data_IF_752320785492
#
_entry.id   IF_752320785492
#
_cell.length_a   1.000
_cell.length_b   1.000
_cell.length_c   1.000
_cell.angle_alpha   90.00
_cell.angle_beta   90.00
_cell.angle_gamma   90.00
#
_symmetry.space_group_name_H-M   'P 1'
#
loop_
_entity.id
_entity.type
_entity.pdbx_description
1 polymer ?
#
# COMPACT_ATOMS: atom_id res chain seq x y z
N UNK A 1 -7.72 -21.94 -23.58
CA UNK A 1 -6.61 -20.34 -23.21
C UNK A 1 -7.25 -19.17 -22.49
N UNK A 2 -8.14 -18.45 -23.38
CA UNK A 2 -8.98 -17.30 -23.03
C UNK A 2 -9.50 -17.88 -21.82
N UNK A 3 -10.14 -18.47 -21.39
CA UNK A 3 -11.05 -18.86 -19.47
C UNK A 3 -10.11 -19.07 -18.82
N UNK A 4 -9.12 -19.53 -18.70
CA UNK A 4 -7.96 -19.59 -18.16
C UNK A 4 -7.33 -18.53 -17.55
N UNK A 5 -7.49 -17.79 -18.95
CA UNK A 5 -6.84 -16.14 -18.49
C UNK A 5 -7.80 -15.51 -17.63
N UNK A 6 -9.13 -15.56 -17.82
CA UNK A 6 -9.81 -15.11 -17.30
C UNK A 6 -9.77 -15.17 -16.28
N UNK A 7 -9.87 -16.57 -15.51
CA UNK A 7 -9.44 -17.16 -14.01
C UNK A 7 -8.41 -15.97 -13.64
N UNK A 8 -7.34 -16.29 -14.02
CA UNK A 8 -6.00 -15.72 -13.24
C UNK A 8 -6.24 -14.68 -13.32
N UNK A 9 -6.80 -13.66 -14.18
CA UNK A 9 -6.90 -12.45 -14.19
C UNK A 9 -8.11 -12.00 -12.84
N UNK A 10 -9.20 -13.00 -12.39
CA UNK A 10 -10.01 -12.71 -11.87
C UNK A 10 -9.03 -12.75 -10.01
N UNK A 11 -8.26 -14.20 -10.02
CA UNK A 11 -7.73 -13.97 -8.83
C UNK A 11 -6.94 -13.03 -8.54
N UNK A 12 -6.10 -12.24 -9.37
CA UNK A 12 -5.37 -11.33 -9.46
C UNK A 12 -6.04 -10.04 -8.84
N UNK A 13 -6.95 -9.97 -9.59
CA UNK A 13 -7.99 -8.84 -9.35
C UNK A 13 -8.53 -8.74 -8.30
N UNK A 14 -9.21 -9.70 -7.67
CA UNK A 14 -9.41 -10.23 -6.02
C UNK A 14 -8.42 -10.12 -4.89
N UNK A 15 -6.95 -10.29 -5.61
CA UNK A 15 -6.11 -9.86 -4.76
C UNK A 15 -5.39 -8.78 -4.52
N UNK A 16 -5.63 -8.26 -5.71
CA UNK A 16 -5.36 -6.80 -5.63
C UNK A 16 -6.43 -5.98 -4.98
N UNK A 17 -7.77 -5.94 -5.01
CA UNK A 17 -8.74 -5.27 -4.22
C UNK A 17 -8.74 -5.41 -3.03
N UNK A 18 -7.77 -6.60 -2.44
CA UNK A 18 -7.87 -7.36 -0.72
C UNK A 18 -6.58 -6.60 -0.39
N UNK A 19 -5.60 -5.95 -1.17
CA UNK A 19 -4.73 -5.34 -1.05
C UNK A 19 -4.85 -4.01 -0.61
N UNK A 20 -6.21 -3.10 -1.76
CA UNK A 20 -6.23 -2.14 -1.69
C UNK A 20 -7.32 -2.12 -0.70
N UNK A 21 -8.23 -2.75 -0.71
CA UNK A 21 -8.88 -2.55 1.06
C UNK A 21 -8.21 -3.03 2.16
N UNK A 22 -7.15 -3.14 2.75
CA UNK A 22 -6.23 -3.64 3.74
C UNK A 22 -5.34 -2.11 3.77
N UNK A 23 -5.23 -1.47 2.97
CA UNK A 23 -4.27 -0.35 2.50
C UNK A 23 -5.48 0.99 3.42
N UNK A 24 -6.42 0.62 2.59
CA UNK A 24 -7.93 1.94 3.04
C UNK A 24 -7.74 1.70 4.42
N UNK A 25 -7.57 0.88 4.82
CA UNK A 25 -8.52 0.54 6.70
C UNK A 25 -6.61 0.67 7.39
N UNK A 26 -5.41 0.67 6.97
CA UNK A 26 -4.50 1.35 7.78
C UNK A 26 -4.33 2.69 7.55
N UNK A 27 -4.86 3.23 6.39
CA UNK A 27 -4.99 4.58 6.14
C UNK A 27 -5.88 4.81 6.92
N UNK A 28 -6.64 4.68 7.33
CA UNK A 28 -7.93 5.06 8.19
C UNK A 28 -7.38 4.96 9.83
N UNK A 29 -6.80 3.72 10.10
CA UNK A 29 -5.83 3.85 11.55
C UNK A 29 -5.20 4.48 11.19
N UNK A 30 -4.11 5.20 10.56
CA UNK A 30 -3.18 5.89 11.04
C UNK A 30 -4.02 7.55 11.18
N UNK A 31 -4.25 7.77 10.29
CA UNK A 31 -5.38 8.80 10.46
C UNK A 31 -6.27 9.20 11.77
N UNK A 32 -6.31 8.06 12.29
CA UNK A 32 -7.44 8.03 13.92
C UNK A 32 -6.19 8.28 15.11
N UNK A 33 -4.85 7.44 14.58
CA UNK A 33 -3.85 7.84 15.23
C UNK A 33 -3.21 9.23 15.42
N UNK A 34 -3.52 9.92 13.94
CA UNK A 34 -2.76 11.57 14.35
C UNK A 34 -3.96 12.09 15.16
N UNK A 35 -4.99 11.78 14.70
CA UNK A 35 -6.58 12.67 15.20
C UNK A 35 -6.04 12.56 17.35
N UNK A 36 -5.89 11.35 17.49
CA UNK A 36 -5.25 10.76 18.70
C UNK A 36 -4.44 11.83 19.47
N UNK A 37 -2.99 12.13 18.27
CA UNK A 37 -1.93 12.76 18.99
C UNK A 37 -2.40 14.35 18.88
N UNK A 38 -2.83 14.72 18.11
CA UNK A 38 -3.26 16.06 17.85
C UNK A 38 -4.27 16.47 19.41
N UNK A 39 -4.73 15.68 20.01
CA UNK A 39 -6.13 15.98 21.23
C UNK A 39 -4.63 15.41 22.72
N UNK A 40 -3.54 14.47 22.19
CA UNK A 40 -2.92 14.53 23.34
C UNK A 40 -1.69 16.18 23.78
N UNK A 41 -1.57 16.44 22.13
CA UNK A 41 -0.75 17.77 22.05
C UNK A 41 -1.66 19.31 23.18
N UNK A 42 -2.69 19.07 22.56
CA UNK A 42 -3.64 19.79 23.28
C UNK A 42 -4.11 20.06 24.43
N UNK A 43 -4.22 18.79 25.23
CA UNK A 43 -4.42 17.99 26.67
C UNK A 43 -2.59 19.27 27.66
N UNK A 44 -1.84 18.77 26.57
CA UNK A 44 -0.42 18.92 27.49
C UNK A 44 -0.31 20.45 27.44
N UNK A 45 -0.80 20.83 26.31
CA UNK A 45 -0.92 22.61 26.13
C UNK A 45 -1.54 23.33 26.89
N UNK A 46 -2.68 22.85 27.09
CA UNK A 46 -3.94 23.26 28.71
C UNK A 46 -3.19 23.02 29.89
N UNK A 47 -2.72 21.45 30.31
CA UNK A 47 -1.80 21.81 31.48
C UNK A 47 -1.10 22.31 31.42
N UNK A 48 -0.23 22.88 30.61
CA UNK A 48 0.96 23.87 30.48
C UNK A 48 0.34 25.28 31.03
N UNK A 49 -0.89 25.65 30.20
CA UNK A 49 -1.90 26.47 30.49
C UNK A 49 -2.25 26.74 31.97
N UNK A 50 -3.01 26.01 32.39
CA UNK A 50 -3.04 25.98 33.88
C UNK A 50 -2.15 26.19 34.79
N UNK A 51 -0.64 25.84 34.42
CA UNK A 51 0.47 25.79 35.08
C UNK A 51 1.02 27.58 35.09
N UNK A 52 0.38 28.24 34.33
CA UNK A 52 0.97 29.70 33.75
C UNK A 52 2.22 29.24 33.01
N UNK A 53 3.04 28.33 32.55
CA UNK A 53 4.08 28.25 31.58
C UNK A 53 3.69 28.53 30.34
N UNK A 54 2.40 28.66 29.64
CA UNK A 54 2.37 29.10 28.70
C UNK A 54 0.96 30.25 28.61
N UNK A 55 1.41 30.95 28.03
CA UNK A 55 0.62 32.43 28.32
C UNK A 55 -0.57 32.32 27.36
N UNK A 56 -1.57 31.92 27.70
CA UNK A 56 -3.02 31.84 27.14
C UNK A 56 -3.89 32.05 27.63
N UNK A 57 -4.67 32.47 27.94
CA UNK A 57 -6.36 32.62 28.87
C UNK A 57 -6.71 31.35 28.68
N UNK A 58 -6.65 30.69 30.22
CA UNK A 58 -7.31 29.82 30.59
C UNK A 58 -8.35 28.76 30.26
N UNK A 59 -9.80 30.08 29.90
CA UNK A 59 -10.84 29.88 30.01
C UNK A 59 -10.61 29.87 28.69
N UNK A 60 -10.87 30.70 27.78
CA UNK A 60 -10.72 30.59 26.57
C UNK A 60 -10.04 28.89 25.99
N UNK A 61 -9.04 28.17 26.32
CA UNK A 61 -8.74 27.23 25.73
C UNK A 61 -8.92 26.12 26.31
N UNK A 62 -9.95 26.40 27.57
CA UNK A 62 -10.49 25.03 28.24
C UNK A 62 -11.64 25.12 27.40
N UNK A 63 -11.92 25.96 26.45
CA UNK A 63 -13.52 25.56 25.82
C UNK A 63 -13.14 24.98 24.72
N UNK A 64 -12.11 25.51 24.49
CA UNK A 64 -11.67 25.02 22.77
C UNK A 64 -11.11 23.21 23.14
N UNK A 65 -10.38 22.84 24.07
CA UNK A 65 -10.22 21.78 24.82
C UNK A 65 -11.47 20.72 24.77
N UNK A 66 -12.82 21.45 25.40
CA UNK A 66 -13.56 20.86 25.58
C UNK A 66 -14.52 20.69 24.14
N UNK A 67 -14.64 21.61 23.35
CA UNK A 67 -15.46 21.32 21.72
C UNK A 67 -14.23 20.37 20.94
N UNK A 68 -13.00 20.20 21.13
CA UNK A 68 -12.22 18.97 20.68
C UNK A 68 -12.41 18.03 21.50
N UNK A 69 -12.88 17.69 22.55
CA UNK A 69 -13.36 16.05 22.69
C UNK A 69 -14.99 16.02 22.48
N UNK A 70 -15.89 16.94 22.43
CA UNK A 70 -16.89 16.66 21.65
C UNK A 70 -16.41 16.07 20.13
N UNK A 71 -15.68 16.68 19.47
CA UNK A 71 -15.39 15.95 18.29
C UNK A 71 -14.98 15.03 18.16
N UNK A 72 -14.80 14.33 18.89
CA UNK A 72 -14.24 12.84 19.25
C UNK A 72 -15.10 11.93 19.68
N UNK A 73 -16.25 12.24 20.01
CA UNK A 73 -17.31 11.24 19.96
C UNK A 73 -17.84 10.88 18.43
N UNK A 74 -18.06 11.33 17.56
CA UNK A 74 -18.13 10.79 16.04
C UNK A 74 -16.82 9.86 16.00
N UNK A 75 -15.62 10.20 16.05
CA UNK A 75 -14.28 9.56 15.84
C UNK A 75 -14.40 7.92 16.55
N UNK A 76 -14.83 8.07 18.10
CA UNK A 76 -15.16 6.64 18.39
C UNK A 76 -16.17 5.86 18.46
N UNK A 77 -17.33 6.51 17.66
CA UNK A 77 -18.49 5.67 17.41
C UNK A 77 -17.97 5.21 15.68
N UNK A 78 -17.58 5.56 15.09
CA UNK A 78 -17.01 5.18 13.78
C UNK A 78 -15.97 4.14 13.85
N UNK A 79 -14.85 4.22 14.86
CA UNK A 79 -14.02 3.30 14.82
C UNK A 79 -14.29 2.09 15.44
N UNK A 80 -15.15 1.97 16.37
CA UNK A 80 -16.05 1.22 16.97
C UNK A 80 -17.48 -0.04 17.04
N UNK A 81 -18.04 1.14 15.62
CA UNK A 81 -19.35 0.46 14.61
C UNK A 81 -19.00 0.22 13.80
N UNK A 82 -18.34 0.82 12.48
CA UNK A 82 -18.44 1.05 11.26
C UNK A 82 -17.04 0.31 11.02
N UNK A 83 -17.42 -0.39 9.86
CA UNK A 83 -16.23 -0.76 9.01
C UNK A 83 -15.09 0.10 8.10
N UNK A 84 -13.97 0.08 8.93
CA UNK A 84 -12.91 1.24 8.59
C UNK A 84 -12.35 0.61 7.14
N UNK A 85 -13.04 0.16 6.25
CA UNK A 85 -12.75 0.02 4.85
C UNK A 85 -13.72 0.98 3.83
N UNK A 86 -14.85 1.32 4.69
CA UNK A 86 -15.60 2.21 3.91
C UNK A 86 -14.89 3.18 3.20
N UNK A 87 -15.17 3.54 1.86
CA UNK A 87 -14.64 4.54 1.11
C UNK A 87 -15.21 5.94 1.77
N UNK A 88 -16.36 6.25 2.13
CA UNK A 88 -16.86 7.40 2.67
C UNK A 88 -15.97 7.93 4.63
N UNK A 89 -15.34 6.91 4.81
CA UNK A 89 -14.96 6.98 6.34
C UNK A 89 -13.43 7.78 6.21
N UNK A 90 -12.81 7.77 5.25
CA UNK A 90 -11.78 9.00 5.35
C UNK A 90 -11.76 10.31 5.24
N UNK A 91 -13.05 10.53 4.13
CA UNK A 91 -13.82 11.99 4.32
C UNK A 91 -14.19 12.35 5.63
N UNK A 92 -14.75 12.03 6.24
CA UNK A 92 -15.10 12.04 7.74
C UNK A 92 -14.07 12.41 8.50
N UNK A 93 -13.12 11.50 8.65
CA UNK A 93 -11.71 11.31 9.68
C UNK A 93 -11.04 12.72 9.19
N UNK A 94 -10.74 12.52 7.70
CA UNK A 94 -9.89 13.85 7.21
C UNK A 94 -10.88 15.63 7.62
N UNK A 95 -12.28 15.41 7.61
CA UNK A 95 -12.64 16.82 8.02
C UNK A 95 -12.66 17.20 9.19
N UNK A 96 -12.79 15.77 10.12
CA UNK A 96 -12.70 15.82 11.52
C UNK A 96 -11.36 16.55 12.63
N UNK A 97 -9.85 16.42 11.36
CA UNK A 97 -9.08 16.63 11.75
C UNK A 97 -9.05 18.36 11.27
N UNK A 98 -9.31 18.85 10.04
CA UNK A 98 -9.51 20.01 9.68
C UNK A 98 -9.83 20.60 10.54
N UNK A 99 -11.53 20.22 11.38
CA UNK A 99 -12.18 21.13 12.17
C UNK A 99 -11.55 21.53 13.45
N UNK A 100 -11.01 20.20 14.21
CA UNK A 100 -9.72 20.38 14.94
C UNK A 100 -8.62 21.13 15.09
N UNK A 101 -8.44 21.04 13.92
CA UNK A 101 -7.10 21.65 13.32
C UNK A 101 -7.40 23.43 13.53
N UNK A 102 -8.30 23.65 13.43
CA UNK A 102 -9.01 25.00 12.81
C UNK A 102 -9.51 25.50 14.30
N UNK A 103 -10.15 24.80 15.30
CA UNK A 103 -10.26 24.88 16.73
C UNK A 103 -8.97 25.67 17.55
N UNK A 104 -8.64 24.66 17.46
CA UNK A 104 -7.07 24.72 17.50
C UNK A 104 -6.14 26.02 17.38
N UNK A 105 -6.20 26.43 16.17
CA UNK A 105 -5.59 27.63 15.21
C UNK A 105 -6.21 28.86 16.19
N UNK A 106 -7.60 28.70 16.07
CA UNK A 106 -8.75 29.93 16.83
C UNK A 106 -8.21 30.21 18.46
N UNK A 107 -7.87 29.04 19.09
CA UNK A 107 -7.74 29.83 20.26
C UNK A 107 -6.08 30.17 20.62
N UNK A 108 -5.64 29.50 19.30
CA UNK A 108 -3.72 29.40 19.74
C UNK A 108 -3.52 30.36 18.30
N UNK A 109 -4.22 31.05 18.01
CA UNK A 109 -3.76 32.01 16.98
C UNK A 109 -2.31 31.61 16.20
N UNK A 110 -1.32 32.33 16.06
CA UNK A 110 0.17 32.27 15.00
C UNK A 110 0.63 31.32 15.70
N UNK A 111 0.31 30.99 16.86
CA UNK A 111 1.62 30.05 17.29
C UNK A 111 0.87 28.39 16.95
N UNK A 112 -0.51 28.13 16.64
CA UNK A 112 -0.94 27.34 15.95
C UNK A 112 -0.87 27.29 14.39
N UNK A 113 -0.38 28.03 13.68
CA UNK A 113 -0.27 28.40 12.28
C UNK A 113 0.29 26.90 11.05
N UNK A 114 0.85 26.37 11.87
CA UNK A 114 1.28 25.32 11.16
C UNK A 114 0.56 23.90 11.22
N UNK A 115 -0.54 23.99 11.93
CA UNK A 115 -1.85 22.67 12.14
C UNK A 115 -2.43 22.45 10.80
N UNK A 116 -2.49 23.41 10.20
CA UNK A 116 -2.89 23.64 8.92
C UNK A 116 -2.62 22.34 7.89
N UNK A 117 -0.89 22.01 7.90
CA UNK A 117 -0.39 21.42 7.37
C UNK A 117 -1.15 20.06 7.57
N UNK A 118 -0.86 19.35 8.74
CA UNK A 118 -1.52 18.04 9.37
C UNK A 118 -2.46 17.28 8.57
N UNK A 119 -3.83 17.75 8.21
CA UNK A 119 -4.68 17.18 7.76
C UNK A 119 -3.95 16.80 5.93
N UNK A 120 -3.22 17.55 5.73
CA UNK A 120 -2.60 17.73 4.22
C UNK A 120 -1.78 16.17 4.13
N UNK A 121 -0.67 16.29 5.03
CA UNK A 121 -0.17 15.43 5.80
C UNK A 121 -0.78 13.92 5.92
N UNK A 122 -1.98 13.27 6.48
CA UNK A 122 -2.51 13.06 6.92
C UNK A 122 -3.01 12.23 5.38
N UNK A 123 -3.99 13.25 4.63
CA UNK A 123 -5.09 12.72 3.57
C UNK A 123 -3.45 12.29 2.25
N UNK A 124 -2.48 12.25 2.17
CA UNK A 124 -1.08 11.98 1.35
C UNK A 124 -1.32 10.24 1.23
N UNK A 125 -1.47 10.00 2.78
CA UNK A 125 -1.07 8.39 2.80
C UNK A 125 -2.47 7.36 1.82
N UNK A 126 -3.57 7.90 1.55
CA UNK A 126 -4.09 7.77 0.63
C UNK A 126 -4.18 7.47 -0.86
N UNK A 127 -2.57 8.03 -0.86
CA UNK A 127 -2.29 8.19 -2.12
C UNK A 127 -3.66 8.87 -3.78
N UNK A 128 -5.01 9.16 -3.45
CA UNK A 128 -6.12 9.57 -3.81
C UNK A 128 -5.34 11.06 -4.15
N UNK A 129 -5.67 11.06 -5.67
CA UNK A 129 -5.65 12.90 -5.63
C UNK A 129 -6.54 13.50 -5.59
N UNK A 130 -8.10 12.60 -5.48
CA UNK A 130 -9.13 13.49 -4.83
C UNK A 130 -9.45 13.84 -3.32
N UNK A 131 -8.74 13.30 -3.11
CA UNK A 131 -8.90 12.92 -1.11
C UNK A 131 -8.22 14.42 -0.91
N UNK A 132 -6.46 13.99 -1.51
CA UNK A 132 -6.10 15.22 -1.35
C UNK A 132 -6.50 16.95 -1.69
N UNK A 133 -6.90 16.57 -2.18
CA UNK A 133 -7.41 18.29 -2.86
C UNK A 133 -8.86 18.38 -2.46
N UNK A 134 -9.87 17.50 -2.21
CA UNK A 134 -11.05 17.28 -0.93
C UNK A 134 -10.22 18.15 0.23
N UNK A 135 -9.36 17.56 0.77
CA UNK A 135 -8.96 18.02 2.39
C UNK A 135 -8.40 19.32 1.92
N UNK A 136 -7.23 19.59 0.67
CA UNK A 136 -7.05 21.12 0.90
C UNK A 136 -8.29 22.16 0.89
N UNK A 137 -9.61 21.83 0.42
CA UNK A 137 -10.39 22.78 0.36
C UNK A 137 -11.35 22.84 1.31
N UNK A 138 -11.64 21.67 2.46
CA UNK A 138 -12.41 21.66 3.16
C UNK A 138 -11.08 22.31 4.49
N UNK A 139 -10.07 22.27 4.53
CA UNK A 139 -9.20 22.83 5.20
C UNK A 139 -8.64 24.26 5.08
N UNK A 140 -8.59 24.94 3.97
CA UNK A 140 -8.71 26.34 4.03
C UNK A 140 -10.20 26.80 4.57
N UNK A 141 -10.83 26.42 3.69
CA UNK A 141 -12.14 26.63 4.34
C UNK A 141 -12.51 26.80 5.67
N UNK A 142 -12.27 25.68 6.51
CA UNK A 142 -12.15 25.82 8.35
C UNK A 142 -11.11 26.54 8.98
N UNK A 143 -9.76 26.85 7.97
CA UNK A 143 -8.51 27.73 8.35
C UNK A 143 -9.49 29.23 8.00
N UNK A 144 -10.42 29.52 7.26
CA UNK A 144 -10.58 30.73 6.93
C UNK A 144 -11.87 31.21 8.33
N UNK A 145 -12.44 30.70 8.40
CA UNK A 145 -13.85 30.41 9.15
C UNK A 145 -13.02 30.45 10.52
N UNK A 146 -11.76 29.79 11.34
CA UNK A 146 -11.32 30.09 12.34
C UNK A 146 -11.15 31.14 12.61
N UNK A 147 -10.06 31.76 11.88
CA UNK A 147 -9.51 33.29 11.47
C UNK A 147 -10.31 34.17 11.67
N UNK A 148 -12.02 33.98 10.97
CA UNK A 148 -12.64 35.33 11.58
C UNK A 148 -13.44 34.63 12.85
N UNK A 149 -13.48 33.78 13.40
CA UNK A 149 -14.47 33.31 14.55
C UNK A 149 -12.93 33.88 15.37
N UNK A 150 -12.22 33.60 15.65
CA UNK A 150 -11.06 33.59 16.41
C UNK A 150 -10.99 35.13 16.71
N UNK A 151 -10.91 36.58 15.62
CA UNK A 151 -10.73 37.72 15.63
C UNK A 151 -12.17 38.26 17.03
N UNK A 152 -13.76 37.49 16.32
CA UNK A 152 -14.54 37.85 16.92
C UNK A 152 -14.24 37.27 18.77
N UNK A 153 -14.05 36.65 18.89
CA UNK A 153 -13.88 35.44 20.13
C UNK A 153 -12.96 35.84 21.08
N UNK A 154 -11.89 37.18 20.38
CA UNK A 154 -10.85 37.53 21.77
C UNK A 154 -9.50 37.31 21.17
N UNK A 155 -9.05 36.70 20.11
CA UNK A 155 -7.70 36.08 19.72
C UNK A 155 -7.78 37.26 18.24
N UNK A 156 -6.98 37.87 18.88
CA UNK A 156 -6.82 38.84 16.98
C UNK A 156 -5.82 38.70 16.32
N UNK A 157 -5.99 38.01 15.35
CA UNK A 157 -4.70 37.36 14.58
C UNK A 157 -4.21 39.06 13.63
N UNK A 158 -5.07 40.10 13.61
CA UNK A 158 -4.59 41.53 13.14
C UNK A 158 -3.03 42.18 14.15
N UNK A 159 -2.96 41.30 15.18
CA UNK A 159 -2.01 42.10 15.67
C UNK A 159 -0.61 41.18 15.11
N UNK A 160 -0.81 40.17 14.58
CA UNK A 160 0.34 39.63 14.17
C UNK A 160 0.59 40.27 12.51
N UNK A 161 -0.04 40.49 12.48
CA UNK A 161 -0.46 41.09 10.71
C UNK A 161 0.03 42.73 11.12
N UNK A 162 -0.12 43.47 12.03
CA UNK A 162 0.04 44.71 12.38
C UNK A 162 1.56 44.54 13.08
N UNK A 163 2.13 43.81 13.54
CA UNK A 163 2.91 44.13 14.79
C UNK A 163 2.41 44.74 15.80
N UNK A 164 1.20 44.87 16.19
CA UNK A 164 0.59 45.83 17.81
C UNK A 164 0.22 44.54 18.41
N UNK A 165 -0.41 45.24 19.76
CA UNK A 165 -0.47 44.05 20.70
C UNK A 165 -2.05 44.83 21.56
N UNK A 166 -2.76 45.62 20.62
CA UNK A 166 -4.28 46.00 20.76
C UNK A 166 -5.68 44.79 20.74
N UNK A 167 -6.77 44.70 21.33
CA UNK A 167 -7.47 44.57 21.55
C UNK A 167 -8.23 44.07 20.49
N UNK A 168 -9.32 43.27 20.33
CA UNK A 168 -10.21 43.42 18.94
C UNK A 168 -10.94 44.63 18.99
N UNK A 169 -11.53 45.02 20.18
CA UNK A 169 -12.54 46.07 20.54
C UNK A 169 -11.95 47.34 19.86
N UNK A 170 -10.40 47.70 20.27
CA UNK A 170 -9.57 48.76 19.64
C UNK A 170 -9.70 48.73 18.57
N UNK A 171 -9.40 47.46 17.87
CA UNK A 171 -10.06 47.61 16.09
C UNK A 171 -10.90 48.22 15.65
N UNK A 172 -11.90 47.56 16.05
CA UNK A 172 -13.23 48.04 15.95
C UNK A 172 -13.32 49.71 16.27
N UNK A 173 -13.05 50.23 17.21
CA UNK A 173 -12.90 51.27 17.55
C UNK A 173 -12.12 52.36 16.71
N UNK A 174 -10.64 51.95 16.45
CA UNK A 174 -9.92 53.33 15.46
C UNK A 174 -10.69 52.71 14.01
N UNK A 175 -11.65 51.84 13.39
CA UNK A 175 -12.21 51.12 12.37
C UNK A 175 -13.40 52.08 12.17
N UNK A 176 -14.40 52.36 13.35
CA UNK A 176 -15.37 53.07 13.29
C UNK A 176 -14.95 54.42 13.37
N UNK A 177 -13.63 54.80 14.03
CA UNK A 177 -13.16 56.39 14.19
C UNK A 177 -12.85 56.95 12.40
N UNK A 178 -12.55 55.56 11.50
CA UNK A 178 -11.67 56.11 10.68
C UNK A 178 -10.10 56.57 10.46
N UNK A 179 -9.61 55.97 11.47
CA UNK A 179 -8.38 56.30 12.14
C UNK A 179 -7.19 55.20 11.42
N UNK A 180 -7.96 53.86 11.44
CA UNK A 180 -7.18 52.56 10.46
C UNK A 180 -6.96 52.76 9.14
N UNK A 181 -5.63 53.27 8.50
CA UNK A 181 -5.18 53.33 7.52
C UNK A 181 -4.48 52.08 7.03
N UNK A 182 -5.50 50.36 6.43
CA UNK A 182 -4.52 49.96 5.48
C UNK A 182 -3.97 49.91 4.41
N UNK A 183 -4.09 50.95 3.76
CA UNK A 183 -3.44 51.20 2.33
C UNK A 183 -5.09 51.08 1.25
N UNK A 184 -5.64 50.00 1.49
CA UNK A 184 -6.70 49.65 0.92
C UNK A 184 -8.16 49.65 1.75
N UNK A 185 -8.50 49.38 2.34
CA UNK A 185 -9.33 49.00 3.10
C UNK A 185 -9.68 49.27 4.25
N UNK A 186 -10.01 49.74 5.37
CA UNK A 186 -10.08 49.92 6.64
C UNK A 186 -10.52 48.53 7.84
N UNK A 187 -11.82 48.02 6.96
CA UNK A 187 -12.61 46.39 7.74
C UNK A 187 -11.92 45.34 7.53
N UNK A 188 -11.64 45.24 9.17
CA UNK A 188 -10.41 44.02 9.76
C UNK A 188 -10.84 42.65 8.88
N UNK A 189 -12.31 42.80 8.87
CA UNK A 189 -12.35 41.35 8.20
C UNK A 189 -11.63 40.94 6.61
N UNK A 190 -12.03 42.17 6.06
CA UNK A 190 -11.13 42.02 4.72
C UNK A 190 -9.06 42.12 4.82
N UNK A 191 -9.56 43.21 5.62
CA UNK A 191 -7.87 42.41 6.13
C UNK A 191 -6.90 41.19 6.27
N UNK A 192 -8.01 40.36 7.57
CA UNK A 192 -8.13 38.96 7.60
C UNK A 192 -8.17 38.23 6.77
N UNK A 193 -9.33 37.98 5.60
CA UNK A 193 -9.43 37.47 4.61
C UNK A 193 -7.81 37.84 3.47
N UNK A 194 -7.40 39.18 2.99
CA UNK A 194 -6.70 39.34 1.82
C UNK A 194 -4.63 39.04 2.61
N UNK A 195 -4.91 39.41 3.97
CA UNK A 195 -3.31 39.69 4.83
C UNK A 195 -3.19 38.35 5.23
N UNK A 196 -4.69 37.75 5.97
CA UNK A 196 -3.74 36.55 6.32
C UNK A 196 -4.60 34.87 5.95
N UNK A 197 -5.62 34.96 5.34
CA UNK A 197 -6.27 33.60 5.13
C UNK A 197 -5.93 33.25 3.72
N UNK A 198 -5.60 34.50 2.67
CA UNK A 198 -5.34 34.18 1.17
C UNK A 198 -3.95 33.70 1.36
N UNK A 199 -2.74 34.34 2.08
CA UNK A 199 -1.49 34.01 1.74
C UNK A 199 -1.24 32.56 2.17
N UNK A 200 -2.04 31.95 3.49
CA UNK A 200 -1.79 31.39 3.52
C UNK A 200 -2.67 29.66 3.53
N UNK A 201 -3.68 30.18 2.19
CA UNK A 201 -4.07 29.40 1.63
C UNK A 201 -3.06 29.16 0.29
N UNK A 202 -2.49 30.26 -0.57
CA UNK A 202 -1.55 30.07 -1.82
C UNK A 202 -0.06 28.66 -1.02
N UNK A 203 0.12 28.89 0.54
CA UNK A 203 0.97 28.14 0.85
C UNK A 203 0.71 27.05 0.86
N UNK A 204 -0.46 26.93 1.97
CA UNK A 204 -1.23 25.61 1.71
C UNK A 204 -1.12 24.79 0.06
N UNK A 205 -1.60 25.85 -0.57
CA UNK A 205 -1.77 24.98 -2.33
C UNK A 205 -0.15 24.38 -2.96
N UNK A 206 0.67 25.08 -2.21
CA UNK A 206 2.18 24.45 -2.59
C UNK A 206 2.43 23.51 -2.09
N UNK A 207 1.62 23.69 -0.55
CA UNK A 207 2.56 22.46 -0.10
C UNK A 207 1.45 20.96 -0.86
N UNK A 208 0.20 21.48 -0.83
CA UNK A 208 -0.12 20.03 -1.48
C UNK A 208 0.18 19.84 -2.72
N UNK A 209 0.49 20.46 -3.71
CA UNK A 209 1.33 20.63 -5.03
C UNK A 209 2.30 19.64 -4.76
N UNK A 210 3.15 20.16 -3.68
CA UNK A 210 4.63 19.03 -3.39
C UNK A 210 3.98 17.89 -2.62
N UNK A 211 3.40 17.33 -2.45
CA UNK A 211 2.91 16.66 -0.98
C UNK A 211 2.46 15.41 -2.31
N UNK A 212 1.22 15.96 -3.80
CA UNK A 212 0.96 15.22 -4.35
C UNK A 212 2.13 14.65 -5.37
N UNK A 213 2.99 15.89 -5.78
CA UNK A 213 4.46 14.67 -6.47
C UNK A 213 4.74 14.19 -5.85
N UNK A 214 4.97 14.05 -4.37
CA UNK A 214 5.87 12.82 -3.79
C UNK A 214 4.84 11.68 -3.54
N UNK A 215 3.37 11.65 -3.28
CA UNK A 215 2.46 10.42 -3.66
C UNK A 215 2.55 9.92 -4.81
N UNK A 216 2.95 10.41 -5.66
CA UNK A 216 2.81 10.31 -7.60
C UNK A 216 4.41 9.54 -7.77
N UNK A 217 5.57 10.23 -7.25
CA UNK A 217 6.91 9.43 -7.51
C UNK A 217 7.24 8.25 -6.20
N UNK A 218 6.75 8.31 -5.50
CA UNK A 218 6.40 7.09 -4.27
C UNK A 218 5.70 6.16 -5.13
N UNK A 219 4.70 5.72 -5.72
CA UNK A 219 4.14 4.90 -6.08
C UNK A 219 4.37 4.92 -7.50
N UNK A 220 5.02 5.42 -7.91
CA UNK A 220 6.01 4.60 -9.59
C UNK A 220 6.77 3.84 -8.96
N UNK A 221 7.87 4.50 -7.84
CA UNK A 221 9.00 3.37 -7.49
C UNK A 221 8.35 2.15 -6.88
N UNK A 222 7.28 2.43 -6.06
CA UNK A 222 7.37 1.10 -5.24
C UNK A 222 6.44 0.39 -6.51
N UNK A 223 5.94 0.43 -7.74
CA UNK A 223 5.62 -0.35 -8.99
C UNK A 223 6.55 -0.61 -9.59
N UNK A 224 7.69 0.08 -9.42
CA UNK A 224 9.13 0.12 -10.40
C UNK A 224 9.53 -1.26 -9.32
N UNK A 225 10.06 -0.92 -8.47
CA UNK A 225 10.57 -2.35 -7.43
C UNK A 225 9.98 -3.20 -7.58
N UNK A 226 8.21 -3.86 -7.58
CA UNK A 226 8.06 -4.26 -7.82
C UNK A 226 7.58 -5.62 -8.99
N UNK A 227 8.32 -4.40 -10.31
CA UNK A 227 8.45 -4.93 -11.70
C UNK A 227 10.03 -5.47 -11.50
N UNK A 228 10.66 -5.02 -11.33
CA UNK A 228 12.06 -5.22 -11.11
C UNK A 228 12.40 -6.33 -10.25
N UNK A 229 11.28 -6.74 -9.00
CA UNK A 229 11.76 -8.27 -8.05
C UNK A 229 10.91 -9.28 -8.87
N UNK A 230 9.43 -8.80 -9.38
CA UNK A 230 9.45 -9.66 -10.07
C UNK A 230 10.42 -10.54 -11.65
N UNK A 231 10.66 -9.18 -12.28
CA UNK A 231 11.84 -9.85 -13.15
C UNK A 231 13.07 -10.35 -12.59
N UNK A 232 13.62 -10.25 -11.72
CA UNK A 232 14.51 -10.90 -10.72
C UNK A 232 14.43 -12.54 -10.28
N UNK A 233 12.98 -12.66 -10.25
CA UNK A 233 13.06 -13.64 -9.56
C UNK A 233 12.17 -14.57 -10.25
N UNK A 234 11.89 -13.79 -11.29
CA UNK A 234 10.78 -15.21 -12.13
C UNK A 234 11.52 -15.09 -13.68
N UNK A 235 11.51 -16.60 -14.59
CA UNK A 235 11.35 -16.64 -15.92
C UNK A 235 10.31 -16.26 -16.33
N UNK A 236 10.95 -15.11 -17.46
CA UNK A 236 10.04 -14.48 -18.33
C UNK A 236 9.18 -14.96 -19.27
N UNK A 237 9.76 -16.11 -19.71
CA UNK A 237 9.48 -17.25 -20.85
C UNK A 237 8.13 -18.00 -20.28
N UNK A 238 8.07 -18.60 -18.59
CA UNK A 238 7.10 -20.05 -18.56
C UNK A 238 6.43 -18.93 -16.66
N UNK A 239 6.88 -17.77 -16.66
CA UNK A 239 6.01 -17.60 -15.64
C UNK A 239 6.09 -17.85 -14.06
N UNK A 240 7.82 -19.36 -14.02
CA UNK A 240 7.51 -19.53 -12.64
C UNK A 240 9.14 -19.07 -12.09
N UNK A 241 9.50 -19.24 -11.12
CA UNK A 241 10.57 -19.02 -10.41
C UNK A 241 11.78 -19.36 -11.03
N UNK A 242 12.70 -18.41 -11.31
CA UNK A 242 14.08 -18.89 -12.00
C UNK A 242 14.71 -19.20 -11.23
N UNK A 243 16.08 -19.86 -11.87
CA UNK A 243 17.28 -20.13 -11.65
C UNK A 243 17.61 -19.41 -10.32
N UNK A 244 18.20 -18.49 -10.41
CA UNK A 244 18.39 -17.50 -9.10
C UNK A 244 17.29 -17.05 -7.55
N UNK A 245 15.76 -17.26 -8.42
CA UNK A 245 15.33 -17.73 -7.42
C UNK A 245 15.47 -19.13 -6.27
N UNK A 246 15.35 -19.98 -6.86
CA UNK A 246 15.88 -21.04 -6.83
C UNK A 246 16.92 -20.84 -5.82
N UNK A 247 18.22 -20.66 -6.19
CA UNK A 247 19.35 -20.94 -5.37
C UNK A 247 19.54 -19.92 -4.47
N UNK A 248 18.78 -19.12 -4.39
CA UNK A 248 18.53 -17.88 -3.02
C UNK A 248 17.68 -18.75 -2.15
N UNK A 249 16.52 -19.85 -2.13
CA UNK A 249 15.66 -20.28 -1.89
C UNK A 249 16.39 -21.76 -0.66
N UNK A 250 17.67 -22.47 -1.65
CA UNK A 250 17.88 -23.22 -1.36
C UNK A 250 19.23 -23.11 -0.06
N UNK A 251 19.68 -22.24 -0.31
CA UNK A 251 21.11 -21.28 0.67
C UNK A 251 20.02 -20.88 1.91
N UNK A 252 19.12 -19.68 1.82
CA UNK A 252 18.50 -19.48 3.07
C UNK A 252 17.31 -19.83 3.25
N UNK A 253 16.60 -20.57 3.03
CA UNK A 253 14.90 -20.69 3.45
C UNK A 253 14.94 -21.88 3.75
N UNK A 254 15.02 -22.97 2.30
CA UNK A 254 14.46 -24.06 2.82
C UNK A 254 15.56 -24.86 3.72
N UNK A 255 16.85 -24.42 4.00
CA UNK A 255 17.69 -25.36 5.19
C UNK A 255 17.04 -25.54 7.08
N UNK A 256 16.05 -24.48 6.65
CA UNK A 256 15.27 -24.14 8.18
C UNK A 256 13.98 -24.56 8.22
N UNK A 257 13.51 -25.33 6.82
CA UNK A 257 12.32 -25.73 6.59
C UNK A 257 12.29 -27.39 7.24
N UNK A 258 11.36 -28.85 8.28
CA UNK A 258 11.84 -29.20 8.72
C UNK A 258 11.10 -30.46 7.94
N UNK A 259 10.42 -30.64 6.81
CA UNK A 259 10.45 -31.98 6.09
C UNK A 259 10.02 -30.82 4.87
N UNK A 260 10.61 -31.20 3.41
CA UNK A 260 10.37 -31.06 2.43
C UNK A 260 10.47 -32.08 1.47
N UNK A 261 9.63 -32.06 0.03
CA UNK A 261 9.99 -32.60 -0.89
C UNK A 261 10.06 -32.22 -2.39
N UNK A 262 10.86 -32.73 -3.24
CA UNK A 262 11.63 -32.00 -4.22
C UNK A 262 11.14 -32.76 -5.58
N UNK A 263 10.28 -32.18 -6.59
CA UNK A 263 10.02 -33.03 -7.33
C UNK A 263 10.43 -32.66 -9.06
N UNK A 264 11.03 -33.25 -9.60
CA UNK A 264 11.83 -32.82 -10.47
C UNK A 264 10.86 -33.22 -12.10
N UNK A 265 11.11 -32.56 -12.55
CA UNK A 265 10.20 -32.33 -14.06
C UNK A 265 11.60 -32.30 -15.35
N UNK A 266 12.08 -32.82 -16.57
CA UNK A 266 12.55 -32.91 -17.64
C UNK A 266 11.23 -32.97 -18.79
N UNK A 267 11.25 -31.95 -19.87
CA UNK A 267 10.53 -32.57 -20.85
C UNK A 267 11.29 -33.05 -22.42
N UNK A 268 10.52 -34.05 -22.15
CA UNK A 268 11.08 -35.06 -22.91
C UNK A 268 11.11 -34.61 -24.90
N UNK A 269 11.58 -34.96 -25.12
CA UNK A 269 11.61 -34.89 -27.03
C UNK A 269 11.79 -33.46 -27.48
N UNK A 270 12.45 -32.52 -26.50
CA UNK A 270 12.33 -31.09 -26.64
C UNK A 270 13.73 -30.47 -27.80
N UNK A 271 14.61 -31.52 -27.79
CA UNK A 271 16.04 -31.35 -28.96
C UNK A 271 14.68 -32.13 -30.56
N UNK A 272 14.20 -33.01 -30.17
CA UNK A 272 13.48 -33.67 -31.47
C UNK A 272 12.50 -32.72 -31.86
N UNK A 273 11.82 -32.16 -31.36
CA UNK A 273 10.67 -31.12 -31.84
C UNK A 273 11.06 -29.08 -32.29
N UNK A 274 12.62 -29.22 -31.40
CA UNK A 274 12.80 -27.93 -31.68
C UNK A 274 14.02 -28.50 -33.48
N UNK A 275 14.73 -29.15 -33.83
CA UNK A 275 15.16 -30.31 -34.78
C UNK A 275 13.78 -30.10 -36.34
N UNK A 276 12.65 -30.49 -36.04
CA UNK A 276 11.94 -30.51 -36.91
C UNK A 276 10.81 -29.25 -36.45
N UNK A 277 10.26 -29.22 -36.08
CA UNK A 277 9.11 -27.89 -35.93
C UNK A 277 9.45 -26.62 -35.60
N UNK A 278 11.04 -26.69 -35.18
CA UNK A 278 11.57 -25.00 -34.91
C UNK A 278 11.26 -24.88 -33.28
N UNK A 279 12.39 -23.51 -33.14
CA UNK A 279 12.28 -23.37 -31.69
C UNK A 279 11.14 -23.07 -30.89
N UNK A 280 10.58 -21.93 -31.54
CA UNK A 280 9.01 -22.21 -31.42
C UNK A 280 7.61 -22.88 -31.03
N UNK A 281 8.21 -23.96 -31.74
CA UNK A 281 7.55 -25.34 -31.51
C UNK A 281 8.00 -25.98 -29.80
N UNK A 282 9.38 -25.93 -29.88
CA UNK A 282 9.79 -25.93 -28.24
C UNK A 282 9.67 -25.43 -27.20
N UNK A 283 9.56 -24.06 -27.24
CA UNK A 283 9.07 -22.86 -26.02
C UNK A 283 7.53 -23.21 -26.49
N UNK A 284 6.90 -24.03 -26.76
CA UNK A 284 5.12 -24.48 -26.57
C UNK A 284 5.43 -25.52 -25.66
N UNK A 285 6.13 -26.23 -25.70
CA UNK A 285 6.35 -27.57 -25.07
C UNK A 285 6.33 -27.25 -23.85
N UNK A 286 7.86 -26.14 -23.34
CA UNK A 286 8.04 -25.56 -22.11
C UNK A 286 7.03 -24.80 -21.31
N UNK A 287 6.46 -23.67 -22.51
CA UNK A 287 5.55 -23.36 -21.26
C UNK A 287 3.88 -23.98 -21.22
N UNK A 288 3.93 -25.09 -22.03
CA UNK A 288 2.65 -26.17 -21.75
C UNK A 288 2.63 -26.71 -20.56
N UNK A 289 4.30 -27.21 -19.79
CA UNK A 289 4.45 -27.95 -18.48
C UNK A 289 4.69 -26.80 -18.14
N UNK A 290 5.58 -25.78 -17.58
CA UNK A 290 4.87 -24.94 -16.85
C UNK A 290 3.65 -24.22 -16.62
N UNK A 291 2.87 -24.01 -17.13
CA UNK A 291 1.48 -23.33 -17.05
C UNK A 291 0.48 -24.84 -16.13
N UNK A 292 0.74 -26.03 -16.33
CA UNK A 292 0.44 -26.96 -15.54
C UNK A 292 1.09 -27.41 -14.81
N UNK A 293 2.13 -27.05 -13.94
CA UNK A 293 2.63 -26.47 -13.09
C UNK A 293 2.82 -25.35 -11.95
N UNK A 294 2.52 -24.21 -12.84
CA UNK A 294 2.24 -23.29 -11.94
C UNK A 294 0.80 -23.31 -11.31
N UNK A 295 -0.20 -23.86 -11.70
CA UNK A 295 -1.72 -24.16 -11.44
C UNK A 295 -1.46 -25.13 -10.00
N UNK A 296 -0.60 -25.76 -9.89
CA UNK A 296 -0.52 -26.99 -8.91
C UNK A 296 0.22 -25.54 -7.90
N UNK A 297 1.11 -24.41 -8.25
CA UNK A 297 1.72 -23.57 -7.31
C UNK A 297 0.76 -22.91 -6.01
N UNK A 298 1.57 -23.16 -4.75
CA UNK A 298 0.92 -22.08 -3.37
C UNK A 298 1.91 -21.67 -2.71
N UNK A 299 1.47 -21.38 -1.62
CA UNK A 299 2.32 -20.42 -0.60
C UNK A 299 2.94 -21.99 0.07
N UNK A 300 2.98 -23.07 -0.24
CA UNK A 300 3.68 -24.25 0.48
C UNK A 300 4.46 -24.73 -0.73
N UNK A 301 4.09 -24.67 -2.08
CA UNK A 301 4.33 -25.40 -3.45
C UNK A 301 5.12 -24.07 -4.27
N UNK A 302 6.23 -24.31 -4.61
CA UNK A 302 6.57 -23.38 -5.21
C UNK A 302 7.70 -24.05 -6.99
N UNK A 303 7.07 -23.60 -7.60
CA UNK A 303 7.57 -23.81 -8.75
C UNK A 303 9.16 -23.20 -9.55
N UNK A 304 9.99 -23.85 -10.15
CA UNK A 304 11.27 -22.95 -9.98
C UNK A 304 11.69 -23.60 -11.71
N UNK A 305 12.01 -23.09 -12.79
CA UNK A 305 12.90 -23.34 -13.63
C UNK A 305 14.23 -23.03 -13.69
N UNK A 306 14.96 -24.48 -13.38
CA UNK A 306 16.66 -24.38 -13.06
C UNK A 306 17.27 -25.00 -14.46
N UNK A 307 16.73 -25.17 -15.27
CA UNK A 307 17.53 -25.22 -16.93
C UNK A 307 16.59 -25.20 -17.76
N UNK A 308 16.88 -25.54 -19.18
CA UNK A 308 16.51 -25.03 -20.53
C UNK A 308 14.82 -25.85 -20.65
N UNK A 309 15.15 -27.22 -20.01
CA UNK A 309 13.70 -27.88 -19.88
C UNK A 309 13.21 -28.02 -18.81
N UNK A 310 14.37 -27.86 -17.83
CA UNK A 310 14.08 -28.81 -16.40
C UNK A 310 13.43 -27.54 -15.29
N UNK A 311 12.46 -28.38 -14.56
CA UNK A 311 11.34 -27.95 -13.88
C UNK A 311 11.31 -28.73 -12.24
N UNK A 312 11.78 -27.84 -11.32
CA UNK A 312 11.44 -28.53 -9.51
C UNK A 312 10.71 -27.47 -8.90
N UNK A 313 10.19 -28.62 -8.18
CA UNK A 313 8.88 -28.00 -7.38
C UNK A 313 9.70 -28.62 -6.12
N UNK A 314 9.09 -27.83 -4.82
CA UNK A 314 9.59 -27.75 -3.88
C UNK A 314 8.35 -27.57 -2.78
N UNK A 315 7.96 -28.87 -2.10
CA UNK A 315 6.86 -28.32 -1.43
C UNK A 315 6.96 -28.50 0.28
N UNK A 316 6.62 -27.89 1.12
CA UNK A 316 7.08 -27.45 2.47
C UNK A 316 5.85 -28.61 3.34
N UNK A 317 6.36 -29.35 4.08
CA UNK A 317 5.43 -30.29 4.84
C UNK A 317 4.72 -31.70 3.93
N UNK A 318 5.41 -31.79 3.17
CA UNK A 318 4.37 -33.00 2.17
C UNK A 318 3.71 -34.47 2.89
N UNK A 319 2.93 -34.37 1.90
CA UNK A 319 1.80 -36.02 2.36
C UNK A 319 2.08 -36.51 0.63
N UNK A 320 3.04 -38.19 1.09
CA UNK A 320 3.13 -39.02 0.12
C UNK A 320 2.39 -38.97 -1.45
N UNK A 321 1.06 -39.17 -0.39
CA UNK A 321 -0.53 -39.31 -1.27
C UNK A 321 -0.82 -38.09 -2.09
N UNK A 322 -0.21 -36.87 -1.41
CA UNK A 322 -0.80 -35.55 -2.41
C UNK A 322 0.76 -35.55 -3.42
N UNK A 323 1.85 -35.77 -3.09
CA UNK A 323 2.96 -35.86 -4.42
C UNK A 323 2.36 -36.67 -5.26
N UNK A 324 2.20 -37.80 -5.38
CA UNK A 324 1.61 -38.68 -6.23
C UNK A 324 0.51 -38.36 -6.96
N UNK A 325 -0.64 -38.34 -6.57
CA UNK A 325 -1.96 -37.72 -7.57
C UNK A 325 -1.75 -36.02 -7.88
N UNK A 326 -0.24 -35.33 -7.66
CA UNK A 326 -0.10 -34.49 -8.56
C UNK A 326 0.96 -34.10 -9.47
N UNK A 327 1.16 -35.73 -9.45
CA UNK A 327 2.24 -36.34 -10.78
C UNK A 327 1.12 -37.02 -11.96
N UNK A 328 0.24 -37.59 -11.21
CA UNK A 328 -0.62 -38.39 -12.39
C UNK A 328 -1.75 -37.04 -12.54
N UNK A 329 -1.86 -36.16 -11.77
CA UNK A 329 -2.59 -34.98 -12.03
C UNK A 329 -1.96 -34.15 -13.55
N UNK A 330 -0.82 -34.00 -13.53
CA UNK A 330 0.24 -33.60 -14.55
C UNK A 330 0.23 -34.13 -15.54
N UNK A 331 0.86 -35.40 -15.34
CA UNK A 331 0.62 -36.24 -16.80
C UNK A 331 -1.12 -36.62 -17.14
N UNK A 332 -2.18 -36.58 -16.29
CA UNK A 332 -3.24 -36.37 -17.22
C UNK A 332 -3.48 -35.12 -18.57
N UNK A 333 -2.93 -34.27 -17.52
CA UNK A 333 -3.10 -32.86 -18.35
C UNK A 333 -2.36 -32.16 -19.53
N UNK A 334 -0.95 -33.18 -19.45
CA UNK A 334 -0.32 -33.39 -20.60
C UNK A 334 -0.62 -33.85 -21.59
N UNK A 335 -1.81 -35.41 -20.96
CA UNK A 335 -2.15 -36.23 -22.51
C UNK A 335 -3.19 -35.45 -22.90
N UNK A 336 -4.30 -34.68 -22.18
CA UNK A 336 -5.32 -34.09 -22.94
C UNK A 336 -4.83 -32.96 -23.88
N UNK A 337 -3.72 -32.85 -23.41
CA UNK A 337 -3.04 -31.23 -24.51
C UNK A 337 -2.47 -31.88 -25.47
N UNK A 338 -1.66 -32.83 -25.45
CA UNK A 338 -1.00 -33.72 -26.39
C UNK A 338 -2.11 -33.82 -27.48
N UNK A 339 -3.68 -34.64 -27.07
CA UNK A 339 -4.85 -34.77 -28.22
C UNK A 339 -5.07 -33.82 -28.47
N UNK A 340 -4.13 -32.78 -28.02
CA UNK A 340 -5.05 -31.21 -29.55
C UNK A 340 -4.30 -30.81 -29.95
N UNK A 341 -3.45 -31.18 -30.52
CA UNK A 341 -1.99 -31.02 -31.24
C UNK A 341 -1.29 -31.80 -31.99
N UNK A 342 -0.80 -31.32 -32.69
CA UNK A 342 0.33 -32.24 -33.68
C UNK A 342 1.88 -32.56 -32.89
N UNK A 343 2.00 -31.89 -31.72
CA UNK A 343 3.48 -31.73 -31.12
C UNK A 343 2.90 -32.74 -30.18
N UNK A 344 3.78 -34.47 -29.73
CA UNK A 344 3.28 -34.97 -28.55
C UNK A 344 4.35 -34.08 -27.50
N UNK A 345 3.18 -34.24 -26.32
CA UNK A 345 3.37 -33.46 -24.98
C UNK A 345 3.86 -34.21 -23.90
N UNK A 346 4.95 -34.57 -23.17
CA UNK A 346 5.72 -35.58 -22.32
C UNK A 346 6.69 -35.13 -21.27
N UNK A 347 6.80 -35.40 -20.17
CA UNK A 347 7.95 -35.14 -19.08
C UNK A 347 8.49 -36.34 -18.54
N UNK A 348 9.05 -36.39 -18.41
CA UNK A 348 10.36 -37.37 -16.95
C UNK A 348 9.62 -36.67 -15.45
N UNK A 349 9.51 -37.27 -14.83
CA UNK A 349 9.56 -37.11 -13.36
C UNK A 349 10.22 -38.05 -12.55
N UNK A 350 10.64 -36.92 -11.36
CA UNK A 350 11.20 -38.22 -10.00
C UNK A 350 11.12 -37.00 -8.64
N UNK A 351 10.66 -37.82 -7.74
CA UNK A 351 10.84 -37.16 -6.61
C UNK A 351 11.35 -37.47 -5.22
N UNK A 352 12.00 -37.02 -4.43
CA UNK A 352 12.44 -37.37 -3.05
C UNK A 352 11.54 -36.13 -2.22
N UNK A 353 11.60 -36.70 -0.99
CA UNK A 353 11.44 -36.34 0.33
C UNK A 353 12.65 -36.28 1.54
N UNK A 354 12.76 -35.30 2.63
CA UNK A 354 13.23 -35.21 3.40
C UNK A 354 13.62 -34.02 4.32
N UNK A 355 14.36 -33.78 5.21
CA UNK A 355 14.53 -32.68 5.80
C UNK A 355 14.80 -31.64 5.53
N UNK A 356 14.69 -30.43 5.79
CA UNK A 356 15.33 -29.11 5.14
C UNK A 356 16.26 -28.53 4.61
N UNK A 357 17.19 -29.13 6.03
CA UNK A 357 19.06 -29.19 6.33
C UNK A 357 19.87 -30.31 5.00
N UNK A 358 19.09 -31.07 4.18
CA UNK A 358 19.64 -32.21 3.38
C UNK A 358 18.74 -31.43 2.14
N UNK A 359 18.03 -30.27 1.89
CA UNK A 359 17.40 -30.27 0.49
C UNK A 359 18.22 -30.41 -0.69
N UNK A 360 19.92 -30.04 -0.66
CA UNK A 360 20.58 -30.33 -1.95
C UNK A 360 20.44 -31.83 -2.28
N UNK A 361 20.55 -33.02 -1.45
CA UNK A 361 20.64 -34.12 -1.54
C UNK A 361 19.24 -34.89 -1.84
N UNK A 362 17.92 -34.26 -1.55
CA UNK A 362 16.77 -34.41 -1.57
C UNK A 362 16.19 -34.23 -3.41
N UNK A 363 17.02 -32.46 -3.43
CA UNK A 363 17.26 -32.64 -5.49
C UNK A 363 17.56 -33.36 -5.99
N UNK A 364 18.85 -33.72 -5.91
CA UNK A 364 19.59 -34.74 -6.47
C UNK A 364 19.41 -36.10 -6.53
N UNK A 365 18.48 -36.25 -5.62
CA UNK A 365 17.80 -37.49 -5.32
C UNK A 365 16.74 -37.82 -6.79
N UNK A 366 15.85 -36.69 -6.52
CA UNK A 366 14.37 -36.42 -6.93
C UNK A 366 15.19 -36.35 -8.47
N UNK A 367 15.83 -35.66 -9.24
CA UNK A 367 16.91 -35.76 -10.17
C UNK A 367 17.06 -37.15 -10.56
N UNK A 368 17.78 -37.56 -9.84
CA UNK A 368 18.53 -38.99 -10.58
C UNK A 368 17.29 -40.30 -10.58
N UNK A 369 15.72 -40.09 -9.55
CA UNK A 369 14.44 -40.70 -10.61
C UNK A 369 13.99 -40.46 -11.18
N UNK A 370 14.24 -38.89 -11.53
CA UNK A 370 13.71 -38.49 -13.10
C UNK A 370 14.36 -39.16 -14.21
N UNK A 371 15.79 -38.95 -14.28
CA UNK A 371 17.00 -39.48 -15.63
C UNK A 371 16.53 -41.61 -15.39
N UNK A 372 16.02 -41.88 -14.48
CA UNK A 372 15.94 -43.21 -14.11
C UNK A 372 15.15 -43.16 -15.41
N UNK A 373 13.41 -42.59 -14.91
CA UNK A 373 12.35 -42.63 -15.79
C UNK A 373 12.63 -42.44 -16.75
N UNK A 374 12.99 -41.08 -17.18
CA UNK A 374 13.35 -40.69 -18.69
C UNK A 374 13.83 -41.93 -19.45
N UNK A 375 14.94 -42.66 -19.29
CA UNK A 375 15.14 -44.03 -19.69
C UNK A 375 14.68 -44.89 -19.94
N UNK A 376 13.71 -45.68 -18.60
CA UNK A 376 13.28 -46.19 -19.35
C UNK A 376 11.67 -46.39 -20.33
N UNK A 377 11.57 -44.82 -20.42
CA UNK A 377 10.38 -43.98 -21.10
C UNK A 377 11.65 -44.45 -22.62
N UNK A 378 12.29 -44.33 -23.23
CA UNK A 378 12.75 -44.14 -24.13
C UNK A 378 13.42 -45.91 -24.69
N UNK A 379 13.65 -47.08 -23.42
CA UNK A 379 13.45 -48.14 -24.13
C UNK A 379 12.21 -48.60 -24.35
N UNK A 380 11.22 -48.35 -23.46
CA UNK A 380 9.86 -48.97 -24.05
C UNK A 380 9.53 -48.26 -25.90
N UNK A 381 10.09 -47.27 -26.40
CA UNK A 381 9.67 -47.01 -27.77
C UNK A 381 10.25 -47.62 -28.96
N UNK A 382 11.87 -48.54 -28.28
CA UNK A 382 12.11 -49.53 -29.31
C UNK A 382 11.48 -50.85 -29.60
#
# INVERSE_FOLDING_TARGET
MVEKQGIMMENYQEQYNQELHQQEINSNLSTLKGYFWIVVTMLVLWLLTLTRIFIVDAGIFTMAVGLSMVMGIPVLYIYKKVDLSKHWVKYVFLTLICVISAIFAAFLSFHAVFIYVLPLLLAVQYREKQTLWITYAVNDVTMTISMVAGFYHGICDLNVLLGSNHTRDWYLEQWAAGTMQFGIEPDPVFVILFYGALPRAVILLMFTAILRYISISSHEDAQRIADLTYRKETDLGTHVYNKNKYEEMIETYYPEVHRLAAIFWDVNNLKYVNDKYGHAAGDVLIQTLSSVLYELSTDRRKVYRVGGDEFVMIIENPVETEIESMIETVKADLMEKDGQGDIPISSAVGWAEGCGVDIRKIVHEADTKMYENKKRGKEGRE
#
